data_IF_260093517073
#
_entry.id   IF_260093517073
#
_cell.length_a   1.000
_cell.length_b   1.000
_cell.length_c   1.000
_cell.angle_alpha   90.00
_cell.angle_beta   90.00
_cell.angle_gamma   90.00
#
_symmetry.space_group_name_H-M   'P 1'
#
loop_
_entity.id
_entity.type
_entity.pdbx_description
1 polymer ?
#
# COMPACT_ATOMS: atom_id res chain seq x y z
N UNK A 1 -7.99 -10.27 -3.68
CA UNK A 1 -8.32 -8.83 -4.65
C UNK A 1 -9.18 -8.34 -4.63
N UNK A 2 -10.20 -8.53 -4.71
CA UNK A 2 -11.67 -7.68 -4.46
C UNK A 2 -11.96 -7.06 -3.30
N UNK A 3 -11.83 -8.31 -2.17
CA UNK A 3 -12.09 -8.13 -0.73
C UNK A 3 -10.90 -6.65 -0.44
N UNK A 4 -9.47 -6.74 -0.86
CA UNK A 4 -8.68 -5.71 -0.35
C UNK A 4 -9.38 -4.10 -0.63
N UNK A 5 -10.14 -4.36 -1.94
CA UNK A 5 -10.90 -2.91 -2.21
C UNK A 5 -11.97 -2.38 -1.71
N UNK A 6 -12.49 -3.57 -0.99
CA UNK A 6 -13.93 -3.04 0.01
C UNK A 6 -13.31 -3.06 1.43
N UNK A 7 -12.32 -3.49 1.61
CA UNK A 7 -11.88 -2.88 2.69
C UNK A 7 -10.93 -1.66 2.68
N UNK A 8 -10.67 -1.01 1.72
CA UNK A 8 -10.47 0.36 1.68
C UNK A 8 -11.34 1.20 1.38
N UNK A 9 -12.36 0.81 1.20
CA UNK A 9 -13.94 1.10 0.45
C UNK A 9 -14.47 1.53 2.02
N UNK A 10 -14.52 0.94 2.79
CA UNK A 10 -14.61 0.67 3.95
C UNK A 10 -14.48 1.42 5.06
N UNK A 11 -12.86 1.47 5.11
CA UNK A 11 -12.51 1.99 6.19
C UNK A 11 -10.97 3.01 5.34
N UNK A 12 -10.98 4.49 5.22
CA UNK A 12 -10.08 5.32 4.54
C UNK A 12 -9.24 5.75 5.95
N UNK A 13 -8.72 5.40 6.43
CA UNK A 13 -8.18 5.56 7.79
C UNK A 13 -6.93 4.98 7.66
N UNK A 14 -6.01 5.09 9.04
CA UNK A 14 -4.90 4.61 8.94
C UNK A 14 -4.68 3.35 9.22
N UNK A 15 -5.50 2.91 9.84
CA UNK A 15 -5.84 1.12 9.97
C UNK A 15 -6.11 0.30 9.02
N UNK A 16 -7.32 0.91 8.38
CA UNK A 16 -7.72 0.51 6.89
C UNK A 16 -6.90 0.69 5.74
N UNK A 17 -5.98 1.30 5.68
CA UNK A 17 -4.88 0.95 4.98
C UNK A 17 -3.50 0.10 5.15
N UNK A 18 -3.12 -0.06 6.60
CA UNK A 18 -2.72 -1.04 6.67
C UNK A 18 -3.11 -1.94 6.42
N UNK A 19 -4.53 -2.60 6.80
CA UNK A 19 -5.04 -4.17 6.86
C UNK A 19 -5.23 -4.29 5.39
N UNK A 20 -5.49 -3.23 4.12
CA UNK A 20 -5.47 -3.03 2.74
C UNK A 20 -3.67 -3.73 2.02
N UNK A 21 -3.16 -3.15 2.20
CA UNK A 21 -1.63 -3.09 2.49
C UNK A 21 -0.88 -5.03 2.96
N UNK A 22 -1.70 -5.19 3.86
CA UNK A 22 -1.67 -6.84 4.43
C UNK A 22 -2.43 -7.50 3.52
N UNK A 23 -3.59 -7.17 3.29
CA UNK A 23 -4.36 -8.02 2.18
C UNK A 23 -3.87 -8.07 0.87
N UNK A 24 -2.93 -7.21 0.24
CA UNK A 24 -2.17 -7.31 -1.16
C UNK A 24 -1.15 -8.43 -0.82
N UNK A 25 -0.17 -8.21 0.63
CA UNK A 25 0.61 -8.90 0.64
C UNK A 25 0.49 -10.27 0.46
N UNK A 26 -1.09 -10.62 1.20
CA UNK A 26 -1.36 -12.21 1.39
C UNK A 26 -1.97 -12.75 -0.08
N UNK A 27 -2.34 -11.54 -1.02
CA UNK A 27 -2.98 -11.90 -2.12
C UNK A 27 -1.58 -12.14 -3.43
N UNK A 28 -0.30 -11.96 -3.00
CA UNK A 28 1.03 -12.13 -3.24
C UNK A 28 1.66 -11.26 -4.08
N UNK A 29 0.96 -9.63 -3.87
CA UNK A 29 1.15 -8.32 -4.83
C UNK A 29 2.26 -7.61 -4.23
N UNK A 30 3.51 -7.39 -4.80
CA UNK A 30 4.09 -7.29 -3.98
C UNK A 30 4.55 -5.38 -3.93
N UNK A 31 4.53 -4.65 -2.73
CA UNK A 31 4.91 -3.39 -1.82
C UNK A 31 5.99 -3.06 -2.47
N UNK A 32 6.05 -1.93 -3.47
CA UNK A 32 7.35 -1.02 -3.55
C UNK A 32 7.40 0.81 -3.28
N UNK A 33 8.08 1.08 -3.15
CA UNK A 33 8.70 2.51 -2.68
C UNK A 33 8.84 3.37 -4.39
N UNK A 34 8.25 4.32 -5.04
CA UNK A 34 8.61 5.14 -6.04
C UNK A 34 9.38 6.11 -5.30
N UNK A 35 11.03 6.52 -5.53
CA UNK A 35 11.49 7.82 -5.11
C UNK A 35 11.21 9.04 -5.80
N UNK A 36 10.63 8.52 -7.34
CA UNK A 36 10.23 9.71 -8.36
C UNK A 36 9.14 10.35 -7.93
N UNK A 37 8.21 9.75 -7.75
CA UNK A 37 6.25 9.54 -7.29
C UNK A 37 6.24 10.07 -5.62
N UNK A 38 7.26 9.88 -5.00
CA UNK A 38 7.06 9.38 -3.37
C UNK A 38 6.26 9.11 -2.72
N UNK A 39 6.05 7.95 -3.17
CA UNK A 39 4.81 7.04 -3.12
C UNK A 39 4.81 5.27 -2.90
N UNK A 40 3.86 4.69 -1.90
CA UNK A 40 3.91 3.07 -2.37
C UNK A 40 3.27 3.18 -4.07
N UNK A 41 3.77 2.38 -4.46
CA UNK A 41 2.87 1.31 -5.38
C UNK A 41 2.88 0.01 -5.62
N UNK A 42 2.00 -0.68 -6.09
CA UNK A 42 2.39 -2.06 -6.28
C UNK A 42 2.74 -2.72 -7.37
N UNK A 43 3.35 -4.06 -7.55
CA UNK A 43 4.45 -3.86 -8.94
C UNK A 43 3.31 -3.85 -10.21
N UNK A 44 2.12 -4.19 -9.93
CA UNK A 44 0.92 -4.59 -10.95
C UNK A 44 0.53 -3.20 -11.72
N UNK A 45 1.16 -2.09 -10.99
CA UNK A 45 0.68 -0.70 -11.44
C UNK A 45 1.61 -0.31 -13.42
N UNK A 46 2.81 -0.88 -12.73
CA UNK A 46 3.21 -1.16 -14.44
C UNK A 46 2.63 -1.30 -15.53
N UNK A 47 1.99 -2.78 -15.48
CA UNK A 47 0.79 -2.56 -16.43
C UNK A 47 -0.51 -2.39 -16.50
N UNK A 48 -1.23 -2.16 -15.01
CA UNK A 48 -2.49 -2.10 -14.59
C UNK A 48 -2.95 -0.80 -13.70
N UNK A 49 -2.95 0.26 -14.54
CA UNK A 49 -3.30 1.08 -13.28
C UNK A 49 -4.86 1.55 -12.72
N UNK A 50 -5.42 0.51 -12.55
CA UNK A 50 -6.69 0.33 -11.90
C UNK A 50 -6.70 0.80 -10.47
N UNK A 51 -5.30 0.54 -9.37
CA UNK A 51 -5.26 0.12 -8.30
C UNK A 51 -4.56 1.99 -7.93
N UNK A 52 -3.30 2.44 -8.83
CA UNK A 52 -3.13 3.41 -8.79
C UNK A 52 -3.75 4.43 -7.78
N UNK A 53 -4.56 5.25 -8.09
CA UNK A 53 -5.28 6.17 -7.07
C UNK A 53 -5.72 5.75 -5.59
N UNK A 54 -5.68 4.29 -5.52
CA UNK A 54 -5.94 3.74 -4.11
C UNK A 54 -4.65 3.59 -3.34
N UNK A 55 -3.43 3.29 -4.26
CA UNK A 55 -2.12 3.48 -3.45
C UNK A 55 -1.90 4.97 -3.43
N UNK A 56 -2.44 5.85 -4.11
CA UNK A 56 -1.66 7.32 -4.15
C UNK A 56 -2.53 7.89 -2.41
N UNK A 57 -3.48 7.43 -2.34
CA UNK A 57 -3.94 7.91 -1.49
C UNK A 57 -3.57 7.08 0.19
N UNK A 58 -3.65 5.50 0.17
CA UNK A 58 -3.23 4.72 1.31
C UNK A 58 -1.72 5.31 1.48
N UNK A 59 -0.70 5.80 0.09
CA UNK A 59 0.36 6.53 0.86
C UNK A 59 0.50 7.77 1.32
N UNK A 60 -0.25 8.73 0.98
CA UNK A 60 -0.74 9.92 1.74
C UNK A 60 -1.41 9.44 3.15
N UNK A 61 -2.34 9.04 3.34
CA UNK A 61 -2.63 8.74 4.99
C UNK A 61 -1.66 8.01 5.89
N UNK A 62 -0.85 7.11 5.26
CA UNK A 62 0.31 6.38 5.79
C UNK A 62 1.68 7.13 5.95
N UNK A 63 1.26 8.05 5.55
CA UNK A 63 2.50 9.36 5.64
C UNK A 63 4.06 9.07 5.09
N UNK A 64 4.00 7.98 3.85
CA UNK A 64 4.95 8.01 3.17
C UNK A 64 5.77 8.55 1.89
N UNK A 65 6.12 9.63 2.09
CA UNK A 65 7.49 10.25 1.38
C UNK A 65 8.59 9.88 1.16
N UNK A 66 9.19 9.35 2.01
CA UNK A 66 10.68 8.87 1.71
C UNK A 66 11.04 6.96 1.78
N UNK A 67 12.05 6.64 1.58
CA UNK A 67 12.21 5.61 1.73
C UNK A 67 12.27 4.84 3.18
N UNK A 68 12.95 6.13 3.98
CA UNK A 68 12.95 5.60 5.48
C UNK A 68 11.66 5.38 6.15
N UNK A 69 10.37 6.17 5.61
CA UNK A 69 9.43 6.34 6.27
C UNK A 69 8.64 4.89 5.87
N UNK A 70 8.76 3.91 4.58
CA UNK A 70 8.30 2.90 4.15
C UNK A 70 8.80 2.15 4.63
N UNK A 71 9.84 2.15 5.04
CA UNK A 71 10.97 1.26 5.65
C UNK A 71 10.12 0.65 7.61
N UNK A 72 10.22 1.80 7.74
CA UNK A 72 9.74 2.44 9.53
C UNK A 72 7.98 1.60 9.29
N UNK A 73 7.32 1.77 8.13
CA UNK A 73 6.08 1.17 7.78
C UNK A 73 6.04 -0.01 7.91
N UNK A 74 6.61 -0.66 6.90
CA UNK A 74 6.92 -2.38 6.49
C UNK A 74 7.39 -3.08 7.97
N UNK A 75 8.10 -2.36 9.02
CA UNK A 75 8.43 -2.56 10.42
C UNK A 75 6.85 -2.84 11.18
N UNK A 76 6.45 -1.50 11.22
CA UNK A 76 5.21 -1.04 11.90
C UNK A 76 4.40 -1.81 11.53
N UNK A 77 3.91 -2.36 10.42
CA UNK A 77 2.58 -3.24 10.59
C UNK A 77 3.29 -4.78 9.60
N UNK A 78 4.27 -5.10 10.02
CA UNK A 78 5.25 -6.67 9.63
C UNK A 78 4.50 -7.01 7.77
N UNK A 79 5.04 -5.90 7.02
CA UNK A 79 5.31 -6.59 6.01
C UNK A 79 6.28 -6.93 5.00
N UNK A 80 6.63 -7.48 6.02
CA UNK A 80 8.29 -8.31 5.70
C UNK A 80 7.25 -9.81 5.17
N UNK A 81 6.73 -9.94 6.25
CA UNK A 81 6.25 -12.20 6.70
C UNK A 81 5.11 -12.37 5.53
N UNK A 82 5.15 -12.24 4.47
CA UNK A 82 4.21 -12.69 3.58
C UNK A 82 4.59 -12.81 2.54
#
# INVERSE_FOLDING_TARGET
MRECLEIWEKEKDEEGAAETLRCFKEYGEDIYFDDEEKRMYLAREVWDNSVKKIMEEISQILKVHSREDFIKLKEKYNLTMY
#
